data_IF_509821538014
#
_entry.id   IF_509821538014
#
_cell.length_a   1.000
_cell.length_b   1.000
_cell.length_c   1.000
_cell.angle_alpha   90.00
_cell.angle_beta   90.00
_cell.angle_gamma   90.00
#
_symmetry.space_group_name_H-M   'P 1'
#
loop_
_entity.id
_entity.type
_entity.pdbx_description
1 polymer ?
#
# COMPACT_ATOMS: atom_id res chain seq x y z
N UNK A 1 48.45 -2.56 29.15
CA UNK A 1 47.75 -2.63 30.54
C UNK A 1 46.59 -1.80 29.86
N UNK A 2 45.31 -1.90 29.97
CA UNK A 2 44.53 -0.45 28.99
C UNK A 2 43.77 -0.27 30.71
N UNK A 3 44.02 1.32 31.12
CA UNK A 3 43.45 1.61 32.55
C UNK A 3 41.96 1.87 32.12
N UNK A 4 41.86 1.38 33.02
CA UNK A 4 39.75 1.80 33.45
C UNK A 4 39.53 3.36 33.70
N UNK A 5 38.93 3.97 33.35
CA UNK A 5 38.81 5.50 33.47
C UNK A 5 38.04 5.02 35.04
N UNK A 6 38.72 6.31 35.83
CA UNK A 6 37.82 5.89 37.60
C UNK A 6 36.31 6.30 37.35
N UNK A 7 35.63 5.94 38.29
CA UNK A 7 34.32 6.01 38.64
C UNK A 7 34.21 7.75 38.54
N UNK A 8 32.95 8.22 37.59
CA UNK A 8 33.03 9.41 38.09
C UNK A 8 32.58 9.96 39.67
N UNK A 9 32.62 10.78 39.58
CA UNK A 9 32.73 11.44 41.48
C UNK A 9 30.65 11.49 41.02
N UNK A 10 29.94 11.26 41.96
CA UNK A 10 28.63 11.53 41.98
C UNK A 10 28.34 13.17 42.32
N UNK A 11 29.34 13.54 43.18
CA UNK A 11 29.23 15.19 43.63
C UNK A 11 29.18 16.07 42.97
N UNK A 12 30.15 15.57 41.69
CA UNK A 12 31.00 16.75 40.63
C UNK A 12 30.00 16.05 39.00
N UNK A 13 29.50 15.35 38.73
CA UNK A 13 28.64 15.13 37.70
C UNK A 13 27.15 15.62 37.42
N UNK A 14 27.00 16.70 36.54
CA UNK A 14 25.82 17.11 36.00
C UNK A 14 25.23 15.90 35.72
N UNK A 15 23.86 15.51 36.83
CA UNK A 15 23.28 14.71 36.13
C UNK A 15 22.48 15.20 35.08
N UNK A 16 22.04 14.17 33.91
CA UNK A 16 22.09 14.27 32.58
C UNK A 16 20.52 14.81 32.50
N UNK A 17 20.01 15.95 32.25
CA UNK A 17 18.62 16.48 32.26
C UNK A 17 17.50 15.54 31.74
N UNK A 18 17.11 14.95 32.51
CA UNK A 18 16.34 14.14 31.93
C UNK A 18 15.33 14.29 30.61
N UNK A 19 15.90 13.65 29.43
CA UNK A 19 15.12 13.99 28.38
C UNK A 19 13.87 14.32 27.95
N UNK A 20 14.12 15.81 27.75
CA UNK A 20 13.09 16.56 27.67
C UNK A 20 11.33 15.94 26.85
N UNK A 21 11.05 15.13 27.94
CA UNK A 21 9.36 15.05 28.03
C UNK A 21 8.81 15.74 27.41
N UNK A 22 7.96 15.62 25.78
CA UNK A 22 7.00 16.47 25.65
C UNK A 22 5.71 16.82 26.15
N UNK A 23 5.39 17.32 26.63
CA UNK A 23 4.12 17.62 27.38
C UNK A 23 2.74 16.19 27.61
N UNK A 24 2.43 16.49 28.24
CA UNK A 24 0.86 15.40 28.26
C UNK A 24 -0.01 16.24 27.50
N UNK A 25 0.10 15.96 26.32
CA UNK A 25 -1.13 16.84 25.70
C UNK A 25 -0.44 17.99 24.03
N UNK A 26 0.95 17.20 23.65
CA UNK A 26 1.65 17.55 22.63
C UNK A 26 0.89 16.07 22.13
N UNK A 27 -0.43 16.16 21.69
CA UNK A 27 -1.29 15.02 21.56
C UNK A 27 -0.29 14.56 19.88
N UNK A 28 -0.49 12.97 20.00
CA UNK A 28 -0.45 11.95 19.06
C UNK A 28 -1.25 12.38 18.05
N UNK A 29 -0.72 12.35 16.63
CA UNK A 29 -2.13 12.24 15.52
C UNK A 29 -3.10 12.00 15.86
N UNK A 30 -4.11 11.93 15.47
CA UNK A 30 -5.55 11.83 16.29
C UNK A 30 -5.35 10.39 15.56
N UNK A 31 -5.26 9.48 16.21
CA UNK A 31 -4.98 8.09 16.36
C UNK A 31 -6.72 7.29 16.39
N UNK A 32 -7.72 7.89 15.36
CA UNK A 32 -8.76 7.27 15.64
C UNK A 32 -9.79 8.17 14.45
N UNK A 33 -9.40 8.85 13.76
CA UNK A 33 -10.05 9.68 13.01
C UNK A 33 -11.81 9.16 12.15
N UNK A 34 -12.50 9.08 12.27
CA UNK A 34 -13.42 8.79 11.90
C UNK A 34 -14.13 9.67 10.65
N UNK A 35 -13.30 11.03 10.63
CA UNK A 35 -13.28 11.69 9.32
C UNK A 35 -12.65 11.79 8.38
N UNK A 36 -13.19 11.46 7.63
CA UNK A 36 -12.20 11.67 6.25
C UNK A 36 -11.35 13.42 5.75
N UNK A 37 -10.38 13.14 5.70
CA UNK A 37 -9.48 14.35 5.77
C UNK A 37 -10.06 15.02 4.83
N UNK A 38 -9.69 16.42 4.79
CA UNK A 38 -10.52 17.42 3.83
C UNK A 38 -9.61 17.37 2.28
N UNK A 39 -8.35 16.75 2.51
CA UNK A 39 -7.85 16.63 0.65
C UNK A 39 -8.72 15.56 0.02
N UNK A 40 -8.93 16.23 -1.35
CA UNK A 40 -9.76 15.40 -2.47
C UNK A 40 -8.69 13.65 -2.56
N UNK A 41 -9.64 12.62 -2.15
CA UNK A 41 -8.58 11.42 -2.45
C UNK A 41 -8.18 11.36 -4.68
N UNK A 42 -7.19 10.99 -4.69
CA UNK A 42 -6.99 11.23 -6.34
C UNK A 42 -8.10 9.71 -6.41
N UNK A 43 -8.85 10.53 -7.57
CA UNK A 43 -9.60 9.80 -8.28
C UNK A 43 -9.01 8.55 -9.00
N UNK A 44 -9.54 7.48 -8.37
CA UNK A 44 -9.75 6.09 -9.44
C UNK A 44 -9.76 6.34 -10.86
N UNK A 45 -8.68 7.20 -11.59
CA UNK A 45 -9.08 7.10 -13.07
C UNK A 45 -9.42 6.45 -13.88
N UNK A 46 -10.48 6.41 -14.66
CA UNK A 46 -10.86 5.22 -15.57
C UNK A 46 -9.51 4.65 -16.85
N UNK A 47 -8.55 4.65 -16.17
CA UNK A 47 -7.33 3.94 -16.12
C UNK A 47 -7.31 2.55 -17.25
N UNK A 48 -8.13 2.36 -17.82
CA UNK A 48 -7.76 0.95 -18.27
C UNK A 48 -5.95 0.76 -18.98
N UNK A 49 -5.71 0.16 -17.58
CA UNK A 49 -4.30 0.15 -17.80
C UNK A 49 -4.00 -0.32 -19.61
N UNK A 50 -2.69 -0.58 -20.60
CA UNK A 50 -2.52 -1.01 -21.50
C UNK A 50 -2.79 -2.50 -21.58
N UNK A 51 -2.48 -3.12 -20.56
CA UNK A 51 -2.57 -4.46 -20.13
C UNK A 51 -3.98 -5.29 -20.07
N UNK A 52 -4.75 -4.47 -19.34
CA UNK A 52 -6.39 -4.71 -19.25
C UNK A 52 -6.96 -4.54 -20.81
N UNK A 53 -6.75 -3.58 -21.54
CA UNK A 53 -7.17 -3.76 -23.13
C UNK A 53 -6.88 -5.07 -24.12
N UNK A 54 -5.37 -5.56 -23.59
CA UNK A 54 -5.12 -6.44 -23.83
C UNK A 54 -5.68 -7.86 -23.88
N UNK A 55 -5.68 -8.04 -22.59
CA UNK A 55 -6.47 -9.01 -21.93
C UNK A 55 -8.15 -9.06 -22.44
N UNK A 56 -8.65 -7.82 -22.75
CA UNK A 56 -10.23 -7.97 -23.21
C UNK A 56 -10.15 -8.17 -24.41
N UNK A 57 -8.90 -7.60 -24.99
CA UNK A 57 -8.94 -8.41 -26.91
C UNK A 57 -9.07 -9.98 -27.16
N UNK A 58 -8.06 -9.90 -26.02
CA UNK A 58 -7.93 -12.05 -26.25
C UNK A 58 -8.70 -12.60 -26.09
N UNK A 59 -8.93 -12.51 -24.62
CA UNK A 59 -10.77 -12.72 -24.46
C UNK A 59 -11.61 -12.69 -25.53
N UNK A 60 -11.96 -11.81 -25.84
CA UNK A 60 -12.75 -11.29 -27.10
C UNK A 60 -12.39 -12.14 -28.28
N UNK A 61 -10.95 -12.21 -28.85
CA UNK A 61 -10.84 -13.59 -29.80
C UNK A 61 -11.29 -14.83 -29.29
N UNK A 62 -11.13 -15.14 -27.75
CA UNK A 62 -11.70 -16.38 -27.73
C UNK A 62 -12.87 -16.92 -27.97
N UNK A 63 -13.55 -15.68 -27.42
CA UNK A 63 -15.18 -16.46 -27.28
C UNK A 63 -15.72 -16.31 -29.04
N UNK A 64 -14.71 -15.50 -29.44
CA UNK A 64 -15.46 -15.80 -31.35
C UNK A 64 -14.83 -16.88 -31.85
N UNK A 65 -13.54 -17.36 -31.41
CA UNK A 65 -12.96 -18.95 -31.96
C UNK A 65 -14.39 -19.89 -31.17
N UNK A 66 -14.50 -19.80 -29.94
CA UNK A 66 -15.35 -20.57 -29.22
C UNK A 66 -16.50 -20.65 -29.91
N UNK A 67 -17.47 -19.73 -30.22
CA UNK A 67 -18.73 -19.27 -31.05
C UNK A 67 -18.74 -20.07 -32.07
N UNK A 68 -17.49 -19.73 -33.07
CA UNK A 68 -16.87 -20.59 -34.63
C UNK A 68 -17.31 -21.71 -34.41
N UNK A 69 -16.22 -22.73 -33.52
CA UNK A 69 -16.43 -23.57 -33.24
C UNK A 69 -17.59 -24.57 -32.97
N UNK A 70 -18.38 -23.82 -32.16
CA UNK A 70 -19.47 -24.35 -31.63
C UNK A 70 -20.53 -24.45 -32.97
N UNK A 71 -20.70 -23.80 -34.01
CA UNK A 71 -21.51 -23.28 -35.02
C UNK A 71 -21.05 -24.26 -36.11
N UNK A 72 -20.05 -24.59 -36.08
CA UNK A 72 -18.96 -25.70 -37.01
C UNK A 72 -19.48 -26.98 -36.75
N UNK A 73 -19.40 -27.11 -35.47
CA UNK A 73 -19.57 -28.48 -34.79
C UNK A 73 -21.53 -29.10 -35.16
N UNK A 74 -22.60 -27.67 -34.81
CA UNK A 74 -23.63 -27.84 -35.22
C UNK A 74 -23.90 -28.07 -36.46
N UNK A 75 -23.27 -27.40 -37.43
CA UNK A 75 -23.46 -27.36 -38.77
C UNK A 75 -23.47 -29.12 -39.22
N UNK A 76 -22.15 -29.48 -38.75
CA UNK A 76 -21.64 -30.99 -39.13
C UNK A 76 -22.87 -32.17 -38.33
N UNK A 77 -23.40 -31.91 -37.18
CA UNK A 77 -24.25 -32.49 -36.27
C UNK A 77 -25.49 -32.72 -37.55
N UNK A 78 -26.03 -31.78 -38.10
CA UNK A 78 -27.24 -31.31 -39.19
C UNK A 78 -27.28 -31.46 -39.68
N UNK A 79 -26.27 -31.18 -40.46
CA UNK A 79 -25.54 -31.27 -42.06
C UNK A 79 -25.48 -32.55 -41.99
#
# INVERSE_FOLDING_TARGET
>A
MTAVPPDPDPFGTPGVDRAGGVRPGDTPPDSAQTKATANRDPAAGRNLTPRAVIAFVVIGLFVVCFLAAGVYLVVQMFG
#
